data_IF_267110805781
#
_entry.id   IF_267110805781
#
_cell.length_a   1.000
_cell.length_b   1.000
_cell.length_c   1.000
_cell.angle_alpha   90.00
_cell.angle_beta   90.00
_cell.angle_gamma   90.00
#
_symmetry.space_group_name_H-M   'P 1'
#
loop_
_entity.id
_entity.type
_entity.pdbx_description
1 polymer ?
#
# COMPACT_ATOMS: atom_id res chain seq x y z
N UNK A 1 -72.34 -8.55 29.18
CA UNK A 1 -71.68 -8.52 27.66
C UNK A 1 -69.88 -8.37 27.49
N UNK A 2 -69.10 -9.41 28.43
CA UNK A 2 -67.78 -9.32 28.46
C UNK A 2 -66.96 -10.33 28.08
N UNK A 3 -67.11 -11.41 27.28
CA UNK A 3 -66.50 -12.24 26.76
C UNK A 3 -66.19 -12.32 25.55
N UNK A 4 -66.86 -11.29 24.16
CA UNK A 4 -66.32 -11.44 23.19
C UNK A 4 -65.18 -10.13 23.15
N UNK A 5 -65.63 -9.58 23.62
CA UNK A 5 -64.79 -8.19 23.76
C UNK A 5 -63.46 -8.19 24.42
N UNK A 6 -62.96 -9.12 25.32
CA UNK A 6 -61.89 -9.89 25.28
C UNK A 6 -61.51 -10.94 24.89
N UNK A 7 -61.92 -11.48 23.90
CA UNK A 7 -61.62 -12.89 23.03
C UNK A 7 -61.23 -11.66 21.87
N UNK A 8 -61.48 -10.66 21.55
CA UNK A 8 -61.42 -9.70 20.27
C UNK A 8 -60.32 -8.92 20.47
N UNK A 9 -59.86 -8.39 21.77
CA UNK A 9 -58.40 -7.63 21.99
C UNK A 9 -57.37 -8.67 22.32
N UNK A 10 -57.43 -9.83 22.73
CA UNK A 10 -56.55 -11.03 22.92
C UNK A 10 -56.38 -11.24 21.36
N UNK A 11 -56.87 -11.32 19.94
CA UNK A 11 -56.49 -11.68 19.13
C UNK A 11 -55.67 -10.43 18.18
N UNK A 12 -56.03 -9.01 18.40
CA UNK A 12 -55.46 -8.19 18.22
C UNK A 12 -53.79 -7.80 18.89
N UNK A 13 -53.80 -7.94 20.33
CA UNK A 13 -53.13 -8.02 20.64
C UNK A 13 -51.47 -9.02 20.01
N UNK A 14 -52.41 -10.30 19.76
CA UNK A 14 -51.68 -11.78 19.51
C UNK A 14 -51.10 -11.26 17.87
N UNK A 15 -51.66 -10.94 16.94
CA UNK A 15 -51.47 -10.04 15.49
C UNK A 15 -50.43 -8.98 15.44
N UNK A 16 -50.82 -8.30 16.34
CA UNK A 16 -49.48 -6.97 16.68
C UNK A 16 -48.09 -7.70 17.11
N UNK A 17 -48.23 -8.64 17.80
CA UNK A 17 -47.40 -9.24 18.76
C UNK A 17 -46.27 -10.24 17.59
N UNK A 18 -47.09 -10.66 16.81
CA UNK A 18 -46.67 -11.41 15.44
C UNK A 18 -46.07 -10.75 14.06
N UNK A 19 -47.02 -9.79 14.33
CA UNK A 19 -46.53 -8.60 12.94
C UNK A 19 -45.02 -7.81 13.62
N UNK A 20 -44.70 -7.41 14.69
CA UNK A 20 -43.67 -7.06 15.57
C UNK A 20 -42.49 -7.59 15.19
N UNK A 21 -42.36 -9.02 15.73
CA UNK A 21 -41.71 -10.07 15.39
C UNK A 21 -40.95 -10.23 14.14
N UNK A 22 -42.11 -10.69 13.24
CA UNK A 22 -41.69 -10.80 11.55
C UNK A 22 -40.80 -9.64 10.60
N UNK A 23 -41.72 -7.87 11.52
CA UNK A 23 -40.82 -6.68 11.05
C UNK A 23 -39.25 -6.78 11.66
N UNK A 24 -38.94 -7.08 12.90
CA UNK A 24 -37.66 -7.11 13.97
C UNK A 24 -36.93 -8.28 12.83
N UNK A 25 -37.34 -9.30 12.76
CA UNK A 25 -36.77 -10.59 11.62
C UNK A 25 -35.88 -9.85 10.45
N UNK A 26 -37.07 -9.19 10.04
CA UNK A 26 -36.55 -8.72 8.25
C UNK A 26 -35.67 -7.64 8.20
N UNK A 27 -36.29 -7.07 9.52
CA UNK A 27 -34.79 -5.65 10.05
C UNK A 27 -33.02 -6.07 10.17
N UNK A 28 -33.34 -7.38 10.98
CA UNK A 28 -32.33 -7.94 11.13
C UNK A 28 -31.64 -8.47 10.06
N UNK A 29 -32.44 -9.24 9.13
CA UNK A 29 -31.85 -10.08 7.77
C UNK A 29 -31.00 -8.66 6.94
N UNK A 30 -31.63 -7.18 6.76
CA UNK A 30 -31.12 -6.36 6.33
C UNK A 30 -29.82 -5.90 6.43
N UNK A 31 -30.03 -6.10 7.92
CA UNK A 31 -28.62 -5.47 8.85
C UNK A 31 -27.30 -6.33 8.62
N UNK A 32 -27.88 -7.45 8.54
CA UNK A 32 -26.99 -8.73 8.42
C UNK A 32 -26.41 -8.52 6.33
N UNK A 33 -27.26 -8.81 5.85
CA UNK A 33 -26.83 -8.16 4.56
C UNK A 33 -26.00 -7.10 4.17
N UNK A 34 -26.44 -5.86 4.75
CA UNK A 34 -25.63 -4.48 4.80
C UNK A 34 -24.18 -4.52 4.83
N UNK A 35 -23.93 -5.41 6.06
CA UNK A 35 -23.04 -5.60 6.82
C UNK A 35 -22.22 -6.51 6.25
N UNK A 36 -22.76 -7.53 5.85
CA UNK A 36 -21.80 -8.71 4.31
C UNK A 36 -21.55 -7.64 3.22
N UNK A 37 -22.64 -7.18 2.95
CA UNK A 37 -21.97 -6.30 1.39
C UNK A 37 -20.59 -4.88 2.17
N UNK A 38 -20.30 -4.66 3.00
CA UNK A 38 -19.91 -3.65 3.33
C UNK A 38 -18.66 -3.96 4.21
N UNK A 39 -18.23 -5.45 4.33
CA UNK A 39 -17.26 -6.10 4.74
C UNK A 39 -16.65 -6.39 3.55
N UNK A 40 -17.68 -6.91 2.27
CA UNK A 40 -17.22 -7.14 0.97
C UNK A 40 -16.19 -6.22 0.27
N UNK A 41 -16.92 -4.99 -0.01
CA UNK A 41 -16.15 -4.27 -0.26
C UNK A 41 -15.36 -3.53 0.42
N UNK A 42 -14.88 -3.46 1.98
CA UNK A 42 -13.69 -3.40 2.14
C UNK A 42 -12.48 -4.33 1.73
N UNK A 43 -12.27 -5.58 2.33
CA UNK A 43 -11.78 -6.56 1.68
C UNK A 43 -11.65 -6.40 0.23
N UNK A 44 -12.31 -6.05 -0.90
CA UNK A 44 -11.79 -5.48 -1.94
C UNK A 44 -11.41 -4.62 -2.12
N UNK A 45 -11.16 -3.62 -1.60
CA UNK A 45 -10.83 -2.27 -1.47
C UNK A 45 -9.01 -2.85 -0.83
N UNK A 46 -9.17 -3.33 0.02
CA UNK A 46 -7.76 -3.46 0.48
C UNK A 46 -6.60 -4.34 -0.50
N UNK A 47 -7.69 -5.15 -0.84
CA UNK A 47 -6.61 -6.08 -2.07
C UNK A 47 -6.64 -5.30 -3.16
N UNK A 48 -7.45 -4.24 -3.75
CA UNK A 48 -6.83 -3.75 -5.06
C UNK A 48 -5.60 -2.67 -4.44
N UNK A 49 -5.58 -1.92 -3.22
CA UNK A 49 -4.47 -1.54 -2.63
C UNK A 49 -3.17 -2.13 -2.41
N UNK A 50 -3.86 -3.38 -1.75
CA UNK A 50 -2.33 -3.78 -1.65
C UNK A 50 -1.66 -4.78 -3.07
N UNK A 51 -2.65 -4.66 -4.15
CA UNK A 51 -1.99 -5.14 -5.94
C UNK A 51 -0.94 -3.66 -6.03
N UNK A 52 -1.56 -2.90 -5.93
CA UNK A 52 -0.94 -1.49 -6.68
C UNK A 52 0.08 -1.00 -5.70
N UNK A 53 0.08 -0.89 -4.58
CA UNK A 53 1.79 -0.79 -3.84
C UNK A 53 2.54 -1.97 -3.78
N UNK A 54 2.34 -3.14 -4.46
CA UNK A 54 2.84 -4.43 -4.63
C UNK A 54 3.67 -3.79 -5.86
N UNK A 55 3.15 -3.12 -7.14
CA UNK A 55 3.15 -3.21 -8.39
C UNK A 55 4.04 -1.94 -8.35
N UNK A 56 3.44 -1.32 -7.50
CA UNK A 56 4.42 0.46 -7.44
C UNK A 56 5.70 0.33 -6.76
N UNK A 57 6.07 -0.26 -5.96
CA UNK A 57 7.35 -0.80 -4.98
C UNK A 57 8.18 -1.19 -6.26
N UNK A 58 7.50 -2.29 -7.09
CA UNK A 58 8.19 -3.44 -7.93
C UNK A 58 8.86 -1.99 -9.10
N UNK A 59 8.25 -1.30 -9.73
CA UNK A 59 8.58 -0.48 -10.40
C UNK A 59 9.52 0.27 -10.51
N UNK A 60 9.35 0.94 -8.98
CA UNK A 60 10.21 1.75 -8.07
C UNK A 60 11.97 1.29 -7.77
N UNK A 61 11.83 0.05 -7.46
CA UNK A 61 12.93 -0.88 -7.28
C UNK A 61 13.26 -1.08 -8.50
N UNK A 62 12.92 -1.75 -10.07
CA UNK A 62 13.30 -1.55 -11.10
C UNK A 62 13.98 -0.73 -11.70
N UNK A 63 13.69 0.46 -12.03
CA UNK A 63 13.70 1.89 -12.01
C UNK A 63 14.98 2.44 -11.57
N UNK A 64 14.94 2.32 -10.20
CA UNK A 64 16.39 2.24 -9.62
C UNK A 64 17.72 1.12 -9.88
N UNK A 65 17.25 0.18 -10.44
CA UNK A 65 18.54 -0.90 -10.67
C UNK A 65 18.55 -0.79 -12.17
N UNK A 66 17.47 -0.42 -12.88
CA UNK A 66 18.20 -0.13 -14.33
C UNK A 66 18.83 1.42 -14.72
N UNK A 67 18.41 2.75 -13.53
CA UNK A 67 18.93 3.88 -14.17
C UNK A 67 20.21 4.17 -13.02
N UNK A 68 20.24 3.49 -12.23
CA UNK A 68 21.33 3.61 -11.19
C UNK A 68 22.25 1.91 -10.74
N UNK A 69 21.87 1.56 -11.22
CA UNK A 69 23.13 0.08 -10.99
C UNK A 69 22.69 -0.45 -9.24
N UNK A 70 21.45 -0.17 -8.93
CA UNK A 70 21.20 -0.51 -7.43
C UNK A 70 21.33 -2.05 -7.56
N UNK A 71 22.27 -2.28 -6.78
CA UNK A 71 22.04 -3.78 -6.15
C UNK A 71 21.32 -4.98 -5.21
N UNK A 72 21.37 -5.83 -4.87
CA UNK A 72 20.01 -5.98 -3.73
C UNK A 72 20.25 -5.74 -2.05
N UNK A 73 21.74 -4.90 -1.59
CA UNK A 73 21.73 -4.49 -0.25
C UNK A 73 21.36 -2.61 -0.49
N UNK A 74 21.35 -2.00 -1.58
CA UNK A 74 20.85 -0.78 -2.30
C UNK A 74 19.05 -0.81 -2.22
N UNK A 75 18.76 -1.63 -2.88
CA UNK A 75 17.11 -2.12 -2.81
C UNK A 75 16.68 -2.32 -1.67
N UNK A 76 17.28 -3.23 -0.73
CA UNK A 76 16.66 -3.70 0.43
C UNK A 76 16.47 -2.22 1.16
N UNK A 77 17.69 -1.64 1.29
CA UNK A 77 17.57 -0.16 2.13
C UNK A 77 16.75 0.48 1.96
N UNK A 78 16.68 0.63 0.36
CA UNK A 78 15.52 1.86 0.03
C UNK A 78 14.01 1.05 0.13
N UNK A 79 13.98 0.08 -0.33
CA UNK A 79 12.45 -0.77 0.23
C UNK A 79 12.14 -0.63 2.00
N UNK A 80 12.84 -0.67 2.48
CA UNK A 80 12.88 -0.85 4.18
C UNK A 80 12.87 0.92 4.10
N UNK A 81 13.05 1.93 3.80
CA UNK A 81 13.29 2.91 4.07
C UNK A 81 11.70 3.64 3.93
N UNK A 82 11.31 3.15 2.11
CA UNK A 82 10.27 3.84 1.67
C UNK A 82 8.95 2.76 2.89
N UNK A 83 9.14 1.71 2.99
CA UNK A 83 8.00 1.17 4.16
C UNK A 83 7.97 1.63 5.51
N UNK A 84 8.86 2.49 6.09
CA UNK A 84 9.13 3.13 6.84
C UNK A 84 8.50 4.29 6.93
N UNK A 85 8.57 5.17 5.80
CA UNK A 85 8.23 6.66 5.77
C UNK A 85 6.17 6.15 5.14
N UNK A 86 6.21 5.25 4.55
CA UNK A 86 4.86 4.66 3.96
C UNK A 86 3.59 4.56 5.42
N UNK A 87 4.59 3.70 6.46
CA UNK A 87 4.15 3.20 7.85
C UNK A 87 3.24 4.59 8.38
N UNK A 88 4.49 5.59 8.39
CA UNK A 88 4.46 7.23 8.84
C UNK A 88 3.03 7.78 8.29
N UNK A 89 2.91 7.57 6.91
CA UNK A 89 1.65 8.22 6.57
C UNK A 89 0.21 7.75 6.98
N UNK A 90 0.30 6.20 6.97
CA UNK A 90 -0.87 5.12 7.01
C UNK A 90 -0.81 5.48 8.34
N UNK A 91 -0.10 6.05 9.56
CA UNK A 91 -0.26 6.07 10.80
C UNK A 91 -0.85 7.82 11.19
N UNK A 92 -0.92 8.48 9.87
CA UNK A 92 -1.17 9.92 9.96
C UNK A 92 -0.32 10.95 10.85
N UNK A 93 1.00 10.24 10.85
CA UNK A 93 2.47 11.38 11.79
C UNK A 93 2.55 12.07 10.76
N UNK A 94 2.53 11.78 9.82
CA UNK A 94 3.03 12.68 8.41
C UNK A 94 2.29 12.24 7.00
N UNK A 95 1.20 13.54 6.56
CA UNK A 95 0.62 13.74 5.18
C UNK A 95 1.35 13.38 3.82
N UNK A 96 0.48 13.46 3.00
CA UNK A 96 1.55 13.49 1.40
C UNK A 96 1.73 14.59 1.09
N UNK A 97 0.92 15.82 1.73
CA UNK A 97 0.45 17.46 1.39
C UNK A 97 2.07 17.68 2.08
N UNK A 98 2.07 17.39 3.07
CA UNK A 98 3.09 17.68 3.78
C UNK A 98 4.58 17.61 3.26
N UNK A 99 4.28 16.11 2.74
CA UNK A 99 6.12 15.34 1.77
C UNK A 99 5.81 16.30 0.70
N UNK A 100 4.69 16.60 -0.16
CA UNK A 100 4.88 17.21 -1.55
C UNK A 100 5.56 18.72 -1.17
N UNK A 101 4.95 19.45 -0.06
CA UNK A 101 5.35 21.12 0.13
C UNK A 101 6.62 21.04 0.64
N UNK A 102 7.01 19.93 1.53
CA UNK A 102 8.44 20.40 1.85
C UNK A 102 9.87 20.03 0.40
N UNK A 103 8.99 18.75 -0.70
CA UNK A 103 10.23 18.39 -1.45
C UNK A 103 9.71 19.97 -2.55
N UNK A 104 8.72 20.60 -2.33
CA UNK A 104 8.17 21.96 -3.22
C UNK A 104 9.91 22.79 -2.77
N UNK A 105 9.53 23.16 -1.81
CA UNK A 105 9.52 24.57 -0.49
C UNK A 105 11.41 24.58 -0.37
N UNK A 106 11.72 23.10 0.20
CA UNK A 106 13.38 22.64 0.49
C UNK A 106 14.04 22.37 -1.13
N UNK A 107 13.25 21.70 -1.45
CA UNK A 107 14.06 20.56 -2.32
C UNK A 107 14.14 21.33 -3.83
N UNK A 108 12.91 22.21 -4.25
CA UNK A 108 12.62 22.78 -5.54
C UNK A 108 11.94 21.75 -6.62
N UNK A 109 11.27 20.48 -6.08
CA UNK A 109 11.14 19.55 -6.81
C UNK A 109 9.52 19.51 -6.75
N UNK A 110 8.15 19.65 -8.49
CA UNK A 110 7.72 19.73 -7.98
C UNK A 110 7.07 18.19 -8.67
N UNK A 111 6.57 17.36 -8.46
CA UNK A 111 6.51 16.06 -8.37
C UNK A 111 5.37 15.78 -9.01
N UNK A 112 3.84 16.88 -9.16
CA UNK A 112 2.44 16.53 -9.61
C UNK A 112 1.87 15.74 -8.91
N UNK A 113 2.59 15.33 -8.23
CA UNK A 113 1.81 13.97 -6.79
C UNK A 113 0.05 14.79 -6.71
N UNK A 114 -0.33 16.08 -7.15
CA UNK A 114 -1.64 16.63 -6.15
C UNK A 114 -2.25 16.05 -7.75
N UNK A 115 -2.46 15.87 -8.64
CA UNK A 115 -3.25 15.35 -9.79
C UNK A 115 -4.33 14.53 -9.51
N UNK A 116 -5.76 15.05 -8.91
CA UNK A 116 -6.79 14.23 -8.45
C UNK A 116 -7.33 14.22 -10.04
N UNK A 117 -8.01 12.85 -10.48
CA UNK A 117 -9.17 13.31 -11.20
C UNK A 117 -10.14 12.68 -10.64
N UNK A 118 -10.79 13.81 -10.58
CA UNK A 118 -12.47 14.10 -9.49
C UNK A 118 -13.47 13.16 -10.34
N UNK A 119 -13.32 12.41 -11.22
CA UNK A 119 -14.38 12.16 -12.54
C UNK A 119 -14.08 10.57 -11.65
N UNK A 120 -12.59 9.96 -11.77
CA UNK A 120 -12.68 8.97 -11.84
C UNK A 120 -13.07 7.73 -10.78
N UNK A 121 -13.61 6.32 -11.11
CA UNK A 121 -14.28 5.20 -10.75
C UNK A 121 -13.48 4.99 -9.38
N UNK A 122 -14.45 5.04 -8.38
CA UNK A 122 -14.00 4.14 -6.86
C UNK A 122 -12.58 3.42 -6.93
N UNK A 123 -12.61 2.43 -7.70
CA UNK A 123 -11.25 1.45 -8.06
C UNK A 123 -9.74 2.10 -8.26
N UNK A 124 -10.07 3.59 -9.27
CA UNK A 124 -9.12 4.35 -9.61
C UNK A 124 -9.18 5.02 -8.39
N UNK A 125 -9.62 5.66 -7.95
CA UNK A 125 -9.42 6.68 -6.88
C UNK A 125 -8.58 5.84 -5.52
N UNK A 126 -8.68 4.24 -5.39
CA UNK A 126 -7.81 3.91 -4.43
C UNK A 126 -6.54 4.06 -4.99
N UNK A 127 -6.24 3.34 -6.40
CA UNK A 127 -4.97 3.14 -7.05
C UNK A 127 -4.19 4.72 -7.09
N UNK A 128 -4.57 6.06 -7.55
CA UNK A 128 -4.44 7.32 -7.27
C UNK A 128 -3.78 6.84 -6.05
N UNK A 129 -4.78 7.27 -5.09
CA UNK A 129 -3.90 7.36 -3.66
C UNK A 129 -2.98 6.75 -3.44
N UNK A 130 -3.13 5.32 -3.95
CA UNK A 130 -1.62 3.88 -3.36
C UNK A 130 -0.50 5.08 -4.44
N UNK A 131 -0.67 5.28 -5.19
CA UNK A 131 0.20 6.11 -6.43
C UNK A 131 1.18 7.30 -5.49
N UNK A 132 -0.21 8.22 -4.92
CA UNK A 132 0.58 9.30 -4.22
C UNK A 132 1.41 8.88 -2.76
N UNK A 133 1.14 8.03 -2.14
CA UNK A 133 1.45 7.76 -1.06
C UNK A 133 3.27 7.01 -1.03
N UNK A 134 2.71 6.09 -2.53
CA UNK A 134 4.15 5.62 -2.59
C UNK A 134 4.82 6.39 -3.77
N UNK A 135 4.45 7.58 -3.98
CA UNK A 135 5.62 8.65 -4.97
C UNK A 135 6.51 9.21 -3.64
N UNK A 136 5.40 9.77 -2.68
CA UNK A 136 5.92 10.41 -1.60
C UNK A 136 7.26 10.18 -0.67
N UNK A 137 6.41 8.70 -0.53
CA UNK A 137 7.90 7.36 0.27
C UNK A 137 8.67 7.41 -0.35
N UNK A 138 9.23 7.08 -2.02
CA UNK A 138 9.95 6.88 -2.55
C UNK A 138 11.11 8.16 -2.74
N UNK A 139 9.92 8.78 -3.08
CA UNK A 139 11.05 10.17 -3.16
C UNK A 139 11.77 10.55 -1.74
N UNK A 140 10.57 10.72 -0.57
CA UNK A 140 11.64 10.77 0.70
C UNK A 140 12.72 9.58 1.17
N UNK A 141 12.48 8.63 0.82
CA UNK A 141 13.77 7.62 1.16
C UNK A 141 14.77 7.72 -0.17
N UNK A 142 14.68 8.29 -1.14
CA UNK A 142 15.51 8.81 -1.63
C UNK A 142 16.67 9.93 -1.15
N UNK A 143 15.91 10.98 -0.83
CA UNK A 143 16.41 11.79 0.02
C UNK A 143 17.14 11.41 1.71
N UNK A 144 16.04 10.90 2.20
CA UNK A 144 16.76 10.69 3.81
C UNK A 144 18.01 9.44 3.32
N UNK A 145 17.70 9.07 2.61
CA UNK A 145 18.67 7.42 2.84
C UNK A 145 19.82 7.37 1.94
N UNK A 146 19.59 7.78 0.41
CA UNK A 146 21.03 8.21 -0.65
C UNK A 146 21.40 9.85 -0.54
N UNK A 147 20.61 10.69 0.13
CA UNK A 147 21.36 11.67 0.23
C UNK A 147 20.81 12.55 -1.22
N UNK A 148 19.93 12.01 -2.15
CA UNK A 148 19.47 12.30 -3.63
C UNK A 148 18.84 13.98 -3.73
N UNK A 149 19.15 15.03 -4.29
CA UNK A 149 19.37 16.38 -4.63
C UNK A 149 18.23 16.35 -5.55
N UNK A 150 17.47 17.45 -5.78
CA UNK A 150 17.25 18.19 -6.61
C UNK A 150 17.11 17.69 -8.04
N UNK A 151 17.73 17.52 -8.80
CA UNK A 151 18.43 17.19 -10.18
C UNK A 151 18.39 15.07 -9.81
N UNK A 152 19.06 14.90 -9.15
CA UNK A 152 18.79 13.27 -9.10
C UNK A 152 17.21 12.60 -8.33
N UNK A 153 16.79 13.55 -7.78
CA UNK A 153 15.67 13.18 -7.20
C UNK A 153 14.59 13.29 -8.55
N UNK A 154 14.21 14.37 -9.40
CA UNK A 154 13.66 14.56 -10.65
C UNK A 154 14.27 13.29 -11.87
N UNK A 155 15.55 13.47 -11.79
CA UNK A 155 15.83 12.46 -12.77
C UNK A 155 15.21 11.19 -12.46
N UNK A 156 15.36 10.38 -11.26
CA UNK A 156 14.78 9.56 -10.56
C UNK A 156 13.24 9.34 -10.97
N UNK A 157 12.57 10.82 -10.71
CA UNK A 157 10.97 10.58 -10.32
C UNK A 157 10.74 10.27 -12.15
N UNK A 158 11.21 10.81 -13.08
CA UNK A 158 11.23 10.88 -14.60
C UNK A 158 11.51 9.29 -15.27
N UNK A 159 12.32 9.05 -14.39
CA UNK A 159 12.70 7.61 -15.02
C UNK A 159 12.09 6.30 -14.45
N UNK A 160 11.08 6.55 -13.36
CA UNK A 160 9.98 5.73 -12.67
C UNK A 160 8.57 6.00 -13.62
N UNK A 161 8.33 7.27 -13.77
CA UNK A 161 7.56 7.46 -15.47
C UNK A 161 7.46 6.90 -16.48
N UNK A 162 9.20 7.25 -17.07
CA UNK A 162 9.15 6.04 -18.26
C UNK A 162 9.02 4.67 -18.17
N UNK A 163 9.63 4.13 -16.93
CA UNK A 163 9.20 2.26 -16.88
C UNK A 163 7.48 2.31 -16.59
N UNK A 164 7.02 3.05 -16.24
CA UNK A 164 5.48 2.84 -16.24
C UNK A 164 4.62 3.18 -17.38
N UNK A 165 5.43 3.96 -18.29
CA UNK A 165 4.77 4.36 -19.61
C UNK A 165 5.37 3.37 -20.84
N UNK A 166 6.45 2.40 -20.64
CA UNK A 166 6.72 1.35 -21.29
C UNK A 166 5.79 -0.11 -20.61
N UNK A 167 5.53 0.16 -19.41
CA UNK A 167 4.51 -0.91 -19.26
C UNK A 167 3.21 -0.53 -19.75
N UNK A 168 2.53 0.50 -20.02
CA UNK A 168 1.20 0.65 -20.54
C UNK A 168 1.32 0.43 -21.79
N UNK A 169 2.30 0.45 -22.60
CA UNK A 169 2.91 0.22 -23.78
C UNK A 169 2.50 -1.34 -24.29
N UNK A 170 3.30 -1.84 -22.87
CA UNK A 170 3.47 -4.06 -22.99
C UNK A 170 4.39 -4.10 -23.63
N UNK A 171 5.27 -3.08 -23.89
CA UNK A 171 7.36 -3.43 -23.63
C UNK A 171 7.80 -4.13 -23.06
N UNK A 172 7.35 -4.02 -21.26
CA UNK A 172 7.77 -4.85 -20.52
C UNK A 172 6.70 -5.10 -19.70
N UNK A 173 6.44 -6.03 -18.49
CA UNK A 173 5.01 -6.39 -17.71
C UNK A 173 5.71 -6.45 -16.58
N UNK A 174 4.90 -6.78 -15.86
CA UNK A 174 5.35 -7.09 -14.02
C UNK A 174 5.81 -7.84 -13.57
N UNK A 175 5.61 -8.94 -14.42
CA UNK A 175 6.28 -10.94 -14.08
C UNK A 175 7.47 -10.39 -14.68
N UNK A 176 7.87 -9.59 -15.53
CA UNK A 176 9.13 -9.33 -15.89
C UNK A 176 10.18 -8.85 -15.38
N UNK A 177 9.55 -7.42 -14.67
CA UNK A 177 10.15 -6.77 -13.67
C UNK A 177 10.44 -7.43 -11.98
N UNK A 178 9.54 -8.22 -12.17
CA UNK A 178 9.67 -8.98 -10.80
C UNK A 178 10.84 -10.50 -10.92
N UNK A 179 10.86 -10.80 -12.30
CA UNK A 179 12.16 -11.89 -12.62
C UNK A 179 13.18 -11.47 -12.61
N UNK A 180 13.26 -9.73 -13.03
CA UNK A 180 14.77 -9.22 -12.88
C UNK A 180 15.34 -8.85 -11.67
N UNK A 181 14.33 -8.15 -10.55
CA UNK A 181 14.40 -8.16 -9.74
C UNK A 181 14.79 -9.37 -8.48
N UNK A 182 14.42 -10.58 -8.98
CA UNK A 182 14.53 -11.68 -8.26
C UNK A 182 15.76 -12.31 -8.32
N UNK A 183 16.31 -12.39 -9.31
CA UNK A 183 17.89 -12.25 -9.64
C UNK A 183 19.05 -11.55 -9.46
N UNK A 184 18.68 -9.97 -8.81
CA UNK A 184 19.64 -9.38 -8.73
C UNK A 184 19.46 -9.76 -6.92
N UNK A 185 18.20 -10.28 -6.18
CA UNK A 185 18.62 -10.91 -5.22
C UNK A 185 18.81 -12.00 -4.70
N UNK A 186 18.90 -12.98 -5.72
CA UNK A 186 19.50 -13.96 -5.55
C UNK A 186 21.41 -14.26 -5.88
N UNK A 187 21.47 -12.88 -6.48
CA UNK A 187 22.84 -12.88 -6.84
C UNK A 187 23.65 -12.67 -5.39
N UNK A 188 22.83 -11.82 -4.43
CA UNK A 188 23.48 -11.40 -3.03
C UNK A 188 23.38 -12.64 -1.96
N UNK A 189 22.64 -13.80 -2.05
CA UNK A 189 22.90 -14.48 -1.47
C UNK A 189 23.48 -15.66 -1.70
N UNK A 190 23.87 -15.33 -3.14
CA UNK A 190 24.94 -16.34 -3.42
C UNK A 190 26.32 -15.76 -2.71
N UNK A 191 26.33 -14.81 -3.14
CA UNK A 191 27.69 -13.44 -2.97
C UNK A 191 28.27 -13.39 -1.57
N UNK A 192 27.49 -13.89 -1.09
CA UNK A 192 27.49 -13.80 0.50
C UNK A 192 27.56 -15.36 1.09
N UNK A 193 29.02 -15.40 1.29
CA UNK A 193 28.83 -17.26 1.70
C UNK A 193 29.33 -17.03 3.15
N UNK A 194 27.69 -17.82 3.71
CA UNK A 194 28.09 -17.99 5.08
C UNK A 194 28.95 -17.96 6.01
N UNK A 195 29.33 -16.94 6.86
CA UNK A 195 30.55 -16.67 7.47
C UNK A 195 30.97 -17.92 8.77
N UNK A 196 32.17 -19.07 7.94
CA UNK A 196 32.23 -19.19 8.97
C UNK A 196 33.82 -18.79 9.61
N UNK A 197 32.48 -18.10 10.70
CA UNK A 197 34.41 -17.59 11.72
C UNK A 197 34.46 -18.42 12.92
N UNK A 198 35.50 -19.21 12.21
CA UNK A 198 35.84 -19.57 13.05
C UNK A 198 36.79 -19.20 13.88
N UNK A 199 35.96 -19.10 15.38
CA UNK A 199 36.51 -18.56 16.85
C UNK A 199 37.88 -19.00 16.84
N UNK A 200 39.16 -17.53 16.76
CA UNK A 200 40.30 -17.62 17.17
C UNK A 200 40.22 -18.10 18.90
N UNK A 201 40.28 -19.34 18.91
CA UNK A 201 40.65 -19.69 20.35
C UNK A 201 42.02 -19.28 20.29
N UNK A 202 42.29 -17.53 21.31
CA UNK A 202 43.67 -17.64 21.87
C UNK A 202 43.87 -18.68 22.96
N UNK A 203 44.60 -19.50 23.12
CA UNK A 203 45.10 -19.40 24.03
C UNK A 203 46.02 -19.14 24.74
N UNK A 204 45.65 -18.59 25.58
CA UNK A 204 46.64 -18.17 26.93
C UNK A 204 47.54 -18.77 27.31
N UNK A 205 48.81 -18.86 27.09
CA UNK A 205 49.82 -19.36 27.96
C UNK A 205 49.93 -18.97 29.14
N UNK A 206 50.05 -19.51 30.08
CA UNK A 206 50.35 -19.34 31.22
C UNK A 206 52.27 -19.01 31.53
N UNK A 207 52.47 -18.31 31.42
CA UNK A 207 54.23 -18.70 31.94
C UNK A 207 54.52 -17.45 33.46
#
# INVERSE_FOLDING_TARGET
MGSFARARARKEKKAARVGNERGAKQAAKVQRSVKGAYVYQLRYDMAVRKKALSNLSAVFMYAMHEKYGFGAGYLERLRNKMQSVFDSIVAGNVSVEEIAQYLHDEIKLDCGIDTQDPKADHHRQIEFKAVKEMSAAFLMALLDEFCFKAKRLGDAYMHVCEVSDRLNRKEITYPKIRAKLEEVFKRKKIASPQGKFKAITRTRKAG
#
